data_IF_173959860024
#
_entry.id   IF_173959860024
#
_cell.length_a   1.000
_cell.length_b   1.000
_cell.length_c   1.000
_cell.angle_alpha   90.00
_cell.angle_beta   90.00
_cell.angle_gamma   90.00
#
_symmetry.space_group_name_H-M   'P 1'
#
loop_
_entity.id
_entity.type
_entity.pdbx_description
1 polymer ?
#
# COMPACT_ATOMS: atom_id res chain seq x y z
N UNK A 1 15.83 -10.87 2.92
CA UNK A 1 14.15 -10.93 4.03
C UNK A 1 14.12 -10.07 4.97
N UNK A 2 15.15 -10.77 6.28
CA UNK A 2 14.58 -9.83 7.28
C UNK A 2 15.18 -8.58 7.81
N UNK A 3 16.12 -8.08 6.63
CA UNK A 3 15.86 -6.21 6.44
C UNK A 3 14.42 -5.60 5.73
N UNK A 4 14.00 -6.81 4.81
CA UNK A 4 13.50 -5.80 3.69
C UNK A 4 11.95 -6.24 4.40
N UNK A 5 12.23 -6.60 5.51
CA UNK A 5 10.49 -7.16 6.08
C UNK A 5 10.68 -6.01 7.43
N UNK A 6 12.15 -5.65 7.88
CA UNK A 6 11.61 -4.25 8.96
C UNK A 6 11.64 -3.12 8.40
N UNK A 7 12.23 -2.76 6.91
CA UNK A 7 11.95 -1.63 5.98
C UNK A 7 10.49 -1.36 5.68
N UNK A 8 10.05 -2.97 5.35
CA UNK A 8 8.66 -2.23 5.30
C UNK A 8 7.71 -1.85 6.32
N UNK A 9 8.19 -2.87 7.58
CA UNK A 9 7.31 -2.27 8.82
C UNK A 9 7.23 -0.43 8.94
N UNK A 10 8.44 -0.24 9.04
CA UNK A 10 9.02 1.14 8.89
C UNK A 10 8.59 2.22 8.24
N UNK A 11 7.93 1.64 6.68
CA UNK A 11 7.55 2.32 5.58
C UNK A 11 5.61 2.62 5.86
N UNK A 12 5.14 1.37 6.41
CA UNK A 12 3.97 1.18 6.98
C UNK A 12 3.46 2.00 8.29
N UNK A 13 4.24 2.07 8.89
CA UNK A 13 4.36 3.26 10.27
C UNK A 13 3.98 4.54 9.82
N UNK A 14 5.70 4.60 8.95
CA UNK A 14 5.27 6.16 8.38
C UNK A 14 4.07 6.50 8.15
N UNK A 15 3.40 5.92 6.89
CA UNK A 15 2.09 6.03 5.75
C UNK A 15 1.19 6.12 7.06
N UNK A 16 1.37 5.28 7.75
CA UNK A 16 -0.08 5.17 9.19
C UNK A 16 -0.34 6.62 9.68
N UNK A 17 0.62 7.72 9.78
CA UNK A 17 0.74 8.56 10.45
C UNK A 17 -0.12 9.81 9.16
N UNK A 18 -0.04 9.34 8.25
CA UNK A 18 -0.47 10.40 6.98
C UNK A 18 -2.17 10.26 7.01
N UNK A 19 -2.59 8.98 7.35
CA UNK A 19 -4.15 9.22 7.11
C UNK A 19 -4.92 10.26 8.23
N UNK A 20 -4.36 10.49 9.51
CA UNK A 20 -4.81 11.99 10.25
C UNK A 20 -4.53 13.14 9.50
N UNK A 21 -3.57 13.24 8.74
CA UNK A 21 -3.24 14.39 8.15
C UNK A 21 -4.51 15.59 7.02
N UNK A 22 -4.55 16.86 7.40
CA UNK A 22 -5.47 17.48 6.74
C UNK A 22 -5.04 17.09 5.06
N UNK A 23 -6.30 17.62 4.39
CA UNK A 23 -6.05 17.09 2.79
C UNK A 23 -4.91 18.13 2.31
N UNK A 24 -3.99 18.23 1.46
CA UNK A 24 -3.00 18.79 1.05
C UNK A 24 -2.31 19.37 -0.28
N UNK A 25 -2.39 19.93 -0.92
CA UNK A 25 -1.97 19.23 -2.74
C UNK A 25 -0.51 19.35 -1.96
N UNK A 26 0.40 18.04 -2.55
CA UNK A 26 1.81 17.96 -2.65
C UNK A 26 2.30 18.00 -4.17
N UNK A 27 3.12 18.79 -4.56
CA UNK A 27 4.04 19.07 -5.86
C UNK A 27 5.36 18.30 -5.73
N UNK A 28 5.63 17.84 -6.72
CA UNK A 28 6.80 16.93 -6.92
C UNK A 28 7.56 16.97 -8.32
N UNK A 29 8.52 16.69 -8.77
CA UNK A 29 9.36 16.79 -10.03
C UNK A 29 9.17 15.07 -10.49
N UNK A 30 8.90 14.74 -11.04
CA UNK A 30 8.85 13.26 -11.95
C UNK A 30 8.80 13.84 -13.11
N UNK A 31 10.46 12.98 -13.55
CA UNK A 31 10.24 12.83 -15.29
C UNK A 31 10.68 14.08 -15.48
N UNK A 32 11.09 14.96 -14.88
CA UNK A 32 11.87 16.44 -15.27
C UNK A 32 10.00 17.25 -15.51
N UNK A 33 9.43 16.90 -15.21
CA UNK A 33 8.00 16.95 -14.93
C UNK A 33 7.27 17.92 -13.93
N UNK A 34 6.81 19.29 -13.50
CA UNK A 34 6.41 19.15 -12.16
C UNK A 34 4.79 18.55 -12.11
N UNK A 35 4.41 17.95 -11.18
CA UNK A 35 3.04 17.36 -10.68
C UNK A 35 2.76 17.64 -9.48
N UNK A 36 1.13 18.00 -9.49
CA UNK A 36 0.33 17.69 -8.34
C UNK A 36 -0.56 17.04 -7.96
N UNK A 37 -1.10 16.17 -6.73
CA UNK A 37 -1.59 14.99 -6.54
C UNK A 37 -2.10 15.83 -4.75
N UNK A 38 -3.43 15.34 -4.51
CA UNK A 38 -3.96 15.27 -2.99
C UNK A 38 -2.66 14.44 -2.54
N UNK A 39 -2.74 14.69 -1.33
CA UNK A 39 -2.07 13.64 -0.83
C UNK A 39 -2.58 12.58 0.04
N UNK A 40 -4.27 12.68 0.13
CA UNK A 40 -5.31 11.29 -0.04
C UNK A 40 -5.02 10.89 -1.15
N UNK A 41 -4.88 11.13 -2.62
CA UNK A 41 -5.05 10.29 -3.76
C UNK A 41 -3.38 9.31 -3.75
N UNK A 42 -2.47 10.29 -2.64
CA UNK A 42 -0.72 9.40 -2.71
C UNK A 42 -1.31 8.23 -1.77
N UNK A 43 -1.46 8.43 -0.80
CA UNK A 43 -2.26 7.45 0.28
C UNK A 43 -2.50 6.12 -0.04
N UNK A 44 -3.75 6.77 -1.19
CA UNK A 44 -4.52 5.39 -1.50
C UNK A 44 -3.89 4.90 -2.87
N UNK A 45 -3.29 5.63 -3.83
CA UNK A 45 -2.45 4.95 -4.29
C UNK A 45 -1.01 4.07 -4.23
N UNK A 46 -0.51 4.34 -2.62
CA UNK A 46 0.47 3.56 -2.02
C UNK A 46 -0.08 2.26 -1.36
N UNK A 47 -1.40 2.46 -0.64
CA UNK A 47 -1.96 1.06 -0.32
C UNK A 47 -2.60 0.09 -0.80
N UNK A 48 -3.18 0.43 -2.09
CA UNK A 48 -3.40 -0.58 -3.08
C UNK A 48 -2.09 -0.97 -3.56
N UNK A 49 -1.14 -0.53 -4.08
CA UNK A 49 0.26 -0.75 -4.85
C UNK A 49 0.90 -1.55 -3.69
N UNK A 50 0.89 -1.27 -2.46
CA UNK A 50 1.26 -2.44 -1.68
C UNK A 50 0.31 -3.87 -1.08
N UNK A 51 -0.67 -3.27 -1.22
CA UNK A 51 -1.77 -4.46 -1.44
C UNK A 51 -1.53 -5.58 -2.76
N UNK A 52 -1.42 -5.40 -4.27
CA UNK A 52 -0.97 -5.52 -5.32
C UNK A 52 0.45 -6.79 -4.79
N UNK A 53 1.35 -6.17 -4.33
CA UNK A 53 2.82 -6.78 -4.23
C UNK A 53 2.74 -7.85 -2.86
N UNK A 54 1.92 -7.70 -2.14
CA UNK A 54 1.43 -8.62 -1.21
C UNK A 54 0.82 -9.95 -1.80
N UNK A 55 -0.41 -9.28 -2.80
CA UNK A 55 -1.04 -10.35 -3.42
C UNK A 55 -0.04 -11.43 -4.09
N UNK A 56 0.85 -10.97 -5.19
CA UNK A 56 2.64 -11.32 -5.56
C UNK A 56 2.78 -11.82 -5.21
N UNK A 57 3.67 -11.87 -4.11
CA UNK A 57 4.36 -12.67 -3.08
C UNK A 57 3.63 -13.40 -2.36
N UNK A 58 2.48 -13.66 -1.55
CA UNK A 58 1.58 -14.56 -1.49
C UNK A 58 1.16 -15.77 -2.50
N UNK A 59 1.07 -15.31 -3.67
CA UNK A 59 1.00 -16.20 -4.70
C UNK A 59 2.26 -17.20 -5.10
N UNK A 60 3.54 -16.38 -5.03
CA UNK A 60 4.69 -16.95 -5.12
C UNK A 60 4.67 -18.11 -4.00
N UNK A 61 4.70 -17.94 -2.94
CA UNK A 61 4.54 -18.60 -1.76
C UNK A 61 3.93 -19.52 -1.63
N UNK A 62 2.42 -19.77 -1.90
CA UNK A 62 1.42 -21.12 -2.20
C UNK A 62 1.96 -21.73 -3.20
N UNK A 63 2.55 -21.08 -4.52
CA UNK A 63 3.23 -22.02 -5.32
C UNK A 63 4.09 -22.83 -5.10
N UNK A 64 4.93 -22.24 -4.02
CA UNK A 64 5.97 -23.19 -3.33
C UNK A 64 5.52 -24.10 -1.89
N UNK A 65 4.34 -24.20 -2.31
CA UNK A 65 3.02 -24.86 -0.79
C UNK A 65 3.76 -24.45 0.29
N UNK A 66 3.93 -23.07 0.40
CA UNK A 66 4.18 -22.42 1.53
C UNK A 66 2.83 -21.69 1.73
N UNK A 67 2.15 -22.00 2.57
CA UNK A 67 0.48 -21.30 3.09
C UNK A 67 0.71 -20.49 4.41
N UNK A 68 1.01 -19.11 4.06
CA UNK A 68 1.95 -17.93 4.81
C UNK A 68 0.45 -16.85 4.86
N UNK A 69 -0.38 -16.74 4.13
CA UNK A 69 -1.12 -15.08 3.93
C UNK A 69 -2.55 -15.73 3.55
N UNK A 70 -3.43 -15.56 3.47
CA UNK A 70 -4.98 -15.85 2.95
C UNK A 70 -5.30 -14.55 2.89
N UNK A 71 -5.04 -14.31 1.07
CA UNK A 71 -5.51 -13.19 0.64
C UNK A 71 -6.88 -12.96 0.33
N UNK A 72 -7.75 -13.69 0.07
CA UNK A 72 -9.20 -13.35 0.61
C UNK A 72 -9.86 -13.47 1.77
N UNK A 73 -9.58 -13.02 2.71
CA UNK A 73 -8.89 -12.90 3.80
C UNK A 73 -9.33 -11.35 4.69
N UNK A 74 -8.43 -10.94 3.66
CA UNK A 74 -7.96 -9.23 3.47
C UNK A 74 -8.75 -8.57 2.65
N UNK A 75 -10.04 -8.96 1.83
CA UNK A 75 -11.16 -8.58 0.91
C UNK A 75 -11.22 -6.56 1.20
N UNK A 76 -9.99 -6.26 0.51
CA UNK A 76 -10.09 -4.63 0.55
C UNK A 76 -11.26 -4.09 -0.59
N UNK A 77 -11.90 -4.69 -1.75
CA UNK A 77 -12.83 -4.98 -2.19
C UNK A 77 -14.31 -4.48 -1.08
N UNK A 78 -14.66 -5.71 -0.66
CA UNK A 78 -15.67 -5.59 0.49
C UNK A 78 -15.65 -4.60 1.55
N UNK A 79 -14.78 -4.50 2.16
CA UNK A 79 -14.28 -2.64 2.83
C UNK A 79 -15.25 -1.74 1.62
N UNK A 80 -14.48 -1.64 1.07
CA UNK A 80 -14.59 -0.17 -0.16
C UNK A 80 -15.58 -0.33 -0.16
N UNK A 81 -16.56 -1.34 -0.77
CA UNK A 81 -18.06 -1.60 -0.84
C UNK A 81 -19.00 -1.07 0.04
N UNK A 82 -18.46 -1.52 1.45
CA UNK A 82 -19.26 -1.04 2.92
C UNK A 82 -18.91 0.02 3.44
N UNK A 83 -17.82 0.94 3.05
CA UNK A 83 -17.98 2.31 3.76
C UNK A 83 -18.02 3.03 2.26
N UNK A 84 -18.70 3.49 0.87
CA UNK A 84 -19.29 4.02 0.45
C UNK A 84 -20.78 3.91 0.46
#
# INVERSE_FOLDING_TARGET
MKALAAQSLKNDEAFLNWIDQPEEMLTFVRYEKTVSFLNTTIIAQTVNHGIEHRAQIADILAINKMDVINLDALDPISYERAHR
#
